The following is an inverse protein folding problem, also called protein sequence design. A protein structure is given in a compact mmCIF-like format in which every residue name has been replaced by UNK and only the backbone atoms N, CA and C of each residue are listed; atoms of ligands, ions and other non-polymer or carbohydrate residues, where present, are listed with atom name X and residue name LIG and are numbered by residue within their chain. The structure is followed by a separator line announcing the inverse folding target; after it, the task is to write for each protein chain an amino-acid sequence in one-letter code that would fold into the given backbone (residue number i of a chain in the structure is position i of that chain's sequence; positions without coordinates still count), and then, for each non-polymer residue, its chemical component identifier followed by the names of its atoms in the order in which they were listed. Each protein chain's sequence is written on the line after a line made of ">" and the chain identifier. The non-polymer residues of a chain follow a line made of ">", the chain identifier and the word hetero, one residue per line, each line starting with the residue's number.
data_IF_152587523550
#
_entry.id   IF_152587523550
#
_cell.length_a   1.000
_cell.length_b   1.000
_cell.length_c   1.000
_cell.angle_alpha   90.00
_cell.angle_beta   90.00
_cell.angle_gamma   90.00
#
_symmetry.space_group_name_H-M   'P 1'
#
loop_
_entity.id
_entity.type
_entity.pdbx_description
1 polymer ?
#
# COMPACT_ATOMS: atom_id res chain seq x y z
N UNK A 1 34.44 -11.85 72.02
CA UNK A 1 34.77 -12.36 70.36
C UNK A 1 34.05 -11.87 69.52
N UNK A 2 34.95 -11.02 68.73
CA UNK A 2 34.06 -10.03 67.69
C UNK A 2 33.38 -11.22 66.62
N UNK A 3 32.48 -11.17 65.52
CA UNK A 3 32.65 -10.99 64.47
C UNK A 3 31.09 -10.48 63.76
N UNK A 4 31.61 -9.33 63.07
CA UNK A 4 31.04 -8.21 62.07
C UNK A 4 30.65 -9.05 60.72
N UNK A 5 29.70 -9.75 60.98
CA UNK A 5 29.28 -10.37 59.09
C UNK A 5 28.99 -9.09 58.35
N UNK A 6 29.87 -9.00 57.36
CA UNK A 6 30.14 -8.24 56.53
C UNK A 6 28.85 -8.48 55.15
N UNK A 7 27.33 -8.23 55.16
CA UNK A 7 26.75 -7.78 53.94
C UNK A 7 27.68 -7.40 53.07
N UNK A 8 27.27 -8.27 51.61
CA UNK A 8 27.81 -7.41 50.39
C UNK A 8 26.43 -6.41 50.26
N UNK A 9 26.61 -5.17 50.37
CA UNK A 9 25.72 -4.51 49.79
C UNK A 9 25.56 -4.15 48.27
N UNK A 10 26.84 -4.49 48.06
CA UNK A 10 27.10 -3.90 46.45
C UNK A 10 26.24 -4.69 45.16
N UNK A 11 26.40 -5.85 44.96
CA UNK A 11 25.76 -6.75 44.28
C UNK A 11 23.90 -6.67 44.01
N UNK A 12 23.35 -6.71 44.67
CA UNK A 12 21.92 -5.92 44.41
C UNK A 12 21.54 -4.79 43.91
N UNK A 13 22.55 -3.82 43.87
CA UNK A 13 22.27 -2.02 43.24
C UNK A 13 22.60 -2.51 41.73
N UNK A 14 23.72 -2.95 40.87
CA UNK A 14 23.89 -3.35 39.78
C UNK A 14 22.85 -4.76 39.32
N UNK A 15 22.39 -5.57 39.75
CA UNK A 15 21.30 -6.59 39.56
C UNK A 15 19.64 -5.56 39.10
N UNK A 16 19.36 -4.29 39.90
CA UNK A 16 18.35 -3.76 39.73
C UNK A 16 18.47 -3.24 39.05
N UNK A 17 19.54 -2.28 38.75
CA UNK A 17 20.00 -1.94 37.39
C UNK A 17 19.83 -2.21 36.04
N UNK A 18 20.81 -3.95 35.67
CA UNK A 18 20.56 -4.83 35.07
C UNK A 18 18.83 -5.36 34.77
N UNK A 19 17.87 -5.42 35.58
CA UNK A 19 17.12 -5.71 35.58
C UNK A 19 16.03 -4.80 35.29
N UNK A 20 15.84 -3.81 35.33
CA UNK A 20 15.60 -2.35 34.35
C UNK A 20 15.93 -2.21 33.21
N UNK A 21 17.08 -2.25 32.79
CA UNK A 21 17.69 -2.53 31.54
C UNK A 21 16.82 -3.34 30.83
N UNK A 22 17.17 -4.42 31.30
CA UNK A 22 16.04 -5.53 30.59
C UNK A 22 14.65 -5.30 30.09
N UNK A 23 13.98 -5.01 31.42
CA UNK A 23 12.83 -4.45 31.43
C UNK A 23 12.24 -3.32 30.62
N UNK A 24 12.93 -2.51 30.53
CA UNK A 24 12.42 -1.53 29.02
C UNK A 24 13.08 -2.20 28.39
N UNK A 25 13.98 -2.86 27.63
CA UNK A 25 14.08 -3.96 26.31
C UNK A 25 12.76 -4.23 26.07
N UNK A 26 12.51 -5.10 27.17
CA UNK A 26 11.14 -5.79 27.00
C UNK A 26 9.82 -4.99 26.74
N UNK A 27 10.18 -4.11 27.26
CA UNK A 27 9.12 -2.79 27.09
C UNK A 27 8.51 -2.38 26.16
N UNK A 28 10.08 -2.07 25.28
CA UNK A 28 10.28 -1.58 24.08
C UNK A 28 9.80 -2.83 22.65
N UNK A 29 10.31 -4.10 22.95
CA UNK A 29 10.20 -5.09 21.92
C UNK A 29 8.48 -5.31 21.91
N UNK A 30 8.09 -6.06 23.39
CA UNK A 30 6.62 -5.66 23.26
C UNK A 30 5.64 -4.40 22.65
N UNK A 31 6.07 -3.41 23.00
CA UNK A 31 5.64 -1.73 22.15
C UNK A 31 5.50 -2.17 20.78
N UNK A 32 6.75 -2.32 19.99
CA UNK A 32 6.97 -2.49 19.07
C UNK A 32 6.28 -4.08 17.94
N UNK A 33 6.38 -4.81 18.95
CA UNK A 33 5.14 -6.22 17.67
C UNK A 33 3.93 -5.38 18.21
N UNK A 34 3.43 -5.16 19.70
CA UNK A 34 2.18 -4.66 19.18
C UNK A 34 1.32 -3.60 18.35
N UNK A 35 2.44 -2.63 18.18
CA UNK A 35 2.39 -1.67 16.66
C UNK A 35 2.26 -2.22 15.56
N UNK A 36 3.12 -3.58 15.25
CA UNK A 36 3.35 -3.63 13.98
C UNK A 36 1.85 -5.07 13.90
N UNK A 37 1.24 -5.69 14.70
CA UNK A 37 0.02 -6.59 14.88
C UNK A 37 -0.80 -5.49 14.98
N UNK A 38 -1.03 -4.68 15.03
CA UNK A 38 -2.08 -3.65 14.64
C UNK A 38 -2.00 -2.66 13.71
N UNK A 39 -0.61 -2.44 12.78
CA UNK A 39 -0.55 -1.89 11.63
C UNK A 39 -0.98 -3.38 10.42
N UNK A 40 -0.66 -4.56 10.61
CA UNK A 40 -0.53 -5.85 9.95
C UNK A 40 -2.33 -5.36 9.83
N UNK A 41 -2.83 -6.10 11.18
CA UNK A 41 -4.72 -5.87 10.80
C UNK A 41 -5.11 -4.91 10.02
N UNK A 42 -4.75 -3.09 10.17
CA UNK A 42 -5.16 -2.61 9.55
C UNK A 42 -4.71 -2.46 7.66
N UNK A 43 -3.63 -3.25 7.57
CA UNK A 43 -2.85 -3.83 6.28
C UNK A 43 -4.03 -4.68 5.91
N UNK A 44 -4.30 -6.16 6.33
CA UNK A 44 -5.15 -7.10 5.98
C UNK A 44 -6.32 -5.85 5.79
N UNK A 45 -6.78 -5.86 6.44
CA UNK A 45 -8.13 -5.16 6.44
C UNK A 45 -8.59 -4.17 5.43
N UNK A 46 -7.48 -3.23 4.85
CA UNK A 46 -7.16 -2.41 4.00
C UNK A 46 -6.93 -2.67 2.81
N UNK A 47 -6.11 -4.05 2.58
CA UNK A 47 -5.67 -5.05 1.24
C UNK A 47 -7.08 -5.48 0.74
N UNK A 48 -7.62 -6.08 1.70
CA UNK A 48 -8.94 -6.80 1.36
C UNK A 48 -10.07 -5.60 0.94
N UNK A 49 -10.05 -4.73 1.65
CA UNK A 49 -11.17 -4.01 1.28
C UNK A 49 -10.78 -2.81 -0.28
N UNK A 50 -9.48 -2.78 -0.40
CA UNK A 50 -9.11 -2.28 -1.50
C UNK A 50 -8.91 -3.14 -3.05
N UNK A 51 -8.82 -4.50 -2.77
CA UNK A 51 -9.07 -5.69 -3.56
C UNK A 51 -10.34 -5.67 -3.68
N UNK A 52 -11.55 -5.67 -3.02
CA UNK A 52 -12.96 -6.06 -3.43
C UNK A 52 -12.96 -4.27 -3.89
N UNK A 53 -13.01 -3.20 -3.46
CA UNK A 53 -13.65 -2.14 -4.06
C UNK A 53 -12.51 -1.81 -5.59
N UNK A 54 -11.71 -2.25 -5.50
CA UNK A 54 -10.30 -2.28 -7.03
C UNK A 54 -11.71 -3.39 -7.79
N UNK A 55 -11.77 -4.54 -7.69
CA UNK A 55 -12.31 -5.40 -8.19
C UNK A 55 -14.09 -5.18 -8.90
N UNK A 56 -14.73 -4.91 -7.64
CA UNK A 56 -15.87 -4.02 -8.01
C UNK A 56 -15.80 -2.51 -8.69
N UNK A 57 -15.41 -1.96 -8.57
CA UNK A 57 -14.55 -0.48 -9.50
C UNK A 57 -14.12 -0.87 -10.96
N UNK A 58 -13.50 -1.74 -11.23
CA UNK A 58 -13.28 -2.86 -12.53
C UNK A 58 -14.89 -2.93 -12.98
N UNK A 59 -15.26 -3.99 -12.55
CA UNK A 59 -16.50 -4.35 -12.59
C UNK A 59 -17.64 -3.62 -13.40
N UNK A 60 -17.62 -2.27 -12.25
CA UNK A 60 -18.40 -1.28 -12.87
C UNK A 60 -18.20 -0.27 -14.29
N UNK A 61 -17.27 -0.56 -14.50
CA UNK A 61 -16.54 0.09 -15.68
C UNK A 61 -16.53 -0.60 -16.96
N UNK A 62 -16.90 -2.07 -16.75
CA UNK A 62 -16.85 -3.00 -17.90
C UNK A 62 -18.57 -3.16 -18.15
N UNK A 63 -19.04 -3.19 -16.92
CA UNK A 63 -20.83 -2.75 -17.25
C UNK A 63 -20.96 -1.63 -17.69
N UNK A 64 -20.53 -0.71 -17.38
CA UNK A 64 -20.85 1.15 -18.05
C UNK A 64 -20.20 1.01 -19.41
N UNK A 65 -19.76 0.60 -20.03
CA UNK A 65 -19.11 0.11 -21.74
C UNK A 65 -19.91 -0.56 -22.40
N UNK A 66 -20.37 -1.72 -21.55
CA UNK A 66 -21.70 -2.69 -22.12
C UNK A 66 -22.78 -1.48 -22.39
N UNK A 67 -23.00 -0.74 -21.16
CA UNK A 67 -24.42 0.35 -20.97
C UNK A 67 -24.28 1.01 -21.86
N UNK A 68 -23.09 1.60 -22.47
CA UNK A 68 -22.85 3.22 -23.29
C UNK A 68 -22.85 2.15 -24.76
N UNK A 69 -22.56 0.73 -24.92
CA UNK A 69 -22.53 0.28 -26.51
C UNK A 69 -23.86 -0.05 -26.34
N UNK A 70 -24.62 -0.74 -25.97
CA UNK A 70 -26.12 -0.68 -26.08
C UNK A 70 -26.81 0.41 -26.35
N UNK A 71 -26.56 1.76 -25.76
CA UNK A 71 -27.14 3.07 -25.53
C UNK A 71 -26.48 3.87 -26.96
N UNK A 72 -25.30 3.47 -27.51
CA UNK A 72 -25.64 3.92 -29.13
C UNK A 72 -25.94 3.19 -29.41
N UNK A 73 -25.90 2.42 -29.80
CA UNK A 73 -26.95 1.22 -30.79
C UNK A 73 -28.58 1.85 -30.66
N UNK A 74 -28.91 1.62 -29.58
CA UNK A 74 -30.46 2.17 -29.31
C UNK A 74 -30.71 3.90 -29.62
N UNK A 75 -29.90 4.39 -29.54
CA UNK A 75 -29.98 5.68 -29.97
C UNK A 75 -29.28 6.10 -31.76
N UNK A 76 -28.77 5.80 -31.93
CA UNK A 76 -28.06 6.00 -33.05
C UNK A 76 -28.52 4.52 -34.28
N UNK A 77 -28.85 3.60 -34.25
CA UNK A 77 -29.58 2.59 -35.19
C UNK A 77 -28.03 1.68 -35.50
N UNK A 78 -27.17 2.12 -34.80
CA UNK A 78 -25.67 1.52 -35.51
C UNK A 78 -25.50 -0.17 -35.19
N UNK A 79 -25.28 -0.72 -36.26
CA UNK A 79 -24.15 -2.19 -36.43
C UNK A 79 -23.82 -2.12 -35.45
N UNK A 80 -23.55 -3.20 -34.65
CA UNK A 80 -22.39 -3.80 -33.74
C UNK A 80 -21.31 -3.25 -33.68
N UNK A 81 -20.63 -3.55 -34.90
CA UNK A 81 -19.01 -3.18 -35.41
C UNK A 81 -18.76 -2.27 -35.29
N UNK A 82 -19.75 -1.06 -35.54
CA UNK A 82 -19.68 0.45 -35.55
C UNK A 82 -19.74 0.84 -34.76
N UNK A 83 -20.59 0.49 -33.64
CA UNK A 83 -20.85 0.96 -32.28
C UNK A 83 -19.78 0.70 -31.32
N UNK A 84 -18.73 -0.49 -31.33
CA UNK A 84 -17.76 -0.91 -31.34
C UNK A 84 -16.44 0.13 -31.10
N UNK A 85 -16.28 0.28 -32.52
CA UNK A 85 -15.24 1.17 -33.04
C UNK A 85 -15.62 2.78 -32.88
N UNK A 86 -16.74 3.61 -32.41
CA UNK A 86 -17.16 4.86 -32.13
C UNK A 86 -16.34 4.69 -30.70
N UNK A 87 -17.09 3.65 -29.74
CA UNK A 87 -16.65 3.36 -28.26
C UNK A 87 -14.85 3.39 -28.17
N UNK A 88 -14.54 2.46 -28.70
CA UNK A 88 -12.97 2.57 -29.01
C UNK A 88 -12.01 3.66 -29.34
N UNK A 89 -12.51 4.60 -30.32
CA UNK A 89 -12.45 5.63 -30.68
C UNK A 89 -12.43 6.37 -29.75
N UNK A 90 -13.25 6.57 -29.10
CA UNK A 90 -13.97 7.35 -27.99
C UNK A 90 -12.43 6.87 -26.63
N UNK A 91 -12.64 5.88 -26.47
CA UNK A 91 -11.37 5.43 -25.69
C UNK A 91 -10.10 5.59 -25.63
N UNK A 92 -9.61 5.39 -27.19
CA UNK A 92 -8.39 6.16 -27.13
C UNK A 92 -7.97 7.53 -27.24
N UNK A 93 -9.14 8.63 -27.19
CA UNK A 93 -9.04 9.73 -27.22
C UNK A 93 -8.99 10.27 -25.37
N UNK A 94 -9.98 9.50 -24.46
CA UNK A 94 -9.62 9.65 -23.14
C UNK A 94 -8.37 8.83 -22.99
N UNK A 95 -7.63 8.01 -22.98
CA UNK A 95 -6.81 7.42 -22.84
C UNK A 95 -5.24 8.33 -23.35
N UNK A 96 -5.79 8.92 -24.53
CA UNK A 96 -4.51 10.04 -25.04
C UNK A 96 -4.66 11.39 -24.03
N UNK A 97 -5.47 11.80 -23.69
CA UNK A 97 -5.84 12.65 -22.70
C UNK A 97 -5.35 12.44 -21.11
N UNK A 98 -5.41 11.29 -20.47
CA UNK A 98 -5.51 10.88 -19.55
C UNK A 98 -3.78 10.34 -19.33
N UNK A 99 -2.99 9.98 -20.53
CA UNK A 99 -2.07 10.10 -20.25
C UNK A 99 -0.78 11.17 -21.04
N UNK A 100 -1.84 12.35 -21.23
CA UNK A 100 -1.48 13.78 -21.51
C UNK A 100 -1.16 14.14 -19.66
N UNK A 101 -2.37 14.38 -19.24
CA UNK A 101 -2.33 14.98 -17.89
C UNK A 101 -1.56 14.09 -17.16
N UNK A 102 -1.55 13.00 -16.91
CA UNK A 102 -0.81 12.10 -16.34
C UNK A 102 0.96 12.41 -16.64
N UNK A 103 1.39 12.35 -17.54
CA UNK A 103 2.44 13.09 -17.62
C UNK A 103 2.82 13.97 -17.20
N UNK A 104 1.78 14.84 -17.62
CA UNK A 104 2.32 16.68 -16.79
C UNK A 104 2.32 16.43 -15.65
N UNK A 105 1.70 15.45 -14.74
CA UNK A 105 1.70 15.55 -13.36
C UNK A 105 2.91 15.13 -12.87
N UNK A 106 3.38 13.99 -13.78
CA UNK A 106 4.67 12.81 -13.41
C UNK A 106 5.92 13.92 -13.86
N UNK A 107 5.65 15.12 -14.28
CA UNK A 107 6.94 15.72 -14.78
C UNK A 107 7.57 16.76 -13.50
N UNK A 108 6.81 16.43 -12.70
CA UNK A 108 6.99 17.14 -11.04
C UNK A 108 8.80 16.44 -10.59
N UNK A 109 9.86 17.33 -10.12
CA UNK A 109 11.19 16.86 -9.73
C UNK A 109 10.59 15.97 -8.68
N UNK A 110 10.71 14.46 -8.65
CA UNK A 110 10.58 13.69 -7.79
C UNK A 110 11.74 13.19 -6.83
N UNK A 111 11.69 13.40 -5.86
CA UNK A 111 12.87 13.49 -5.01
C UNK A 111 13.47 11.89 -4.91
N UNK A 112 15.09 12.13 -5.65
CA UNK A 112 15.81 10.74 -5.89
C UNK A 112 15.31 9.57 -4.98
N UNK A 113 14.83 9.77 -3.71
CA UNK A 113 14.92 8.68 -2.87
C UNK A 113 13.07 7.81 -3.59
N UNK A 114 12.60 8.81 -4.09
CA UNK A 114 11.20 8.36 -4.75
C UNK A 114 11.47 7.43 -5.76
N UNK A 115 12.93 7.57 -6.73
CA UNK A 115 12.48 6.93 -8.22
C UNK A 115 13.18 5.81 -7.49
N UNK A 116 14.08 5.51 -6.80
CA UNK A 116 15.14 4.56 -6.42
C UNK A 116 13.85 3.45 -5.65
N UNK A 117 13.34 3.95 -4.73
CA UNK A 117 12.24 2.93 -3.96
C UNK A 117 10.99 2.57 -5.06
N UNK A 118 10.61 3.67 -6.12
CA UNK A 118 9.82 3.14 -7.06
C UNK A 118 10.38 1.47 -8.09
N UNK A 119 11.86 2.33 -8.28
CA UNK A 119 12.32 1.34 -9.43
C UNK A 119 12.58 -0.33 -8.68
N UNK A 120 12.82 0.03 -7.32
CA UNK A 120 12.69 -1.17 -6.78
C UNK A 120 11.61 -2.02 -6.67
N UNK A 121 10.46 -1.85 -6.65
CA UNK A 121 9.24 -1.88 -6.53
C UNK A 121 8.55 -2.57 -7.98
N UNK A 122 9.23 -1.70 -9.30
CA UNK A 122 8.67 -2.16 -10.49
C UNK A 122 9.80 -3.35 -10.53
N UNK A 123 11.05 -3.31 -10.62
CA UNK A 123 11.93 -4.52 -10.98
C UNK A 123 11.11 -5.91 -10.13
N UNK A 124 10.80 -5.77 -8.66
CA UNK A 124 10.30 -7.11 -8.11
C UNK A 124 9.08 -7.26 -8.47
N UNK A 125 8.10 -6.01 -9.34
CA UNK A 125 7.15 -6.80 -9.93
C UNK A 125 7.35 -7.41 -11.37
N UNK A 126 8.32 -6.94 -12.00
CA UNK A 126 8.73 -7.14 -13.35
C UNK A 126 9.45 -8.61 -13.04
N UNK A 127 9.64 -9.22 -11.95
CA UNK A 127 10.72 -10.49 -11.86
C UNK A 127 12.32 -10.05 -12.41
N UNK A 128 12.74 -8.97 -12.31
CA UNK A 128 14.09 -8.70 -12.99
C UNK A 128 14.47 -8.30 -12.17
N UNK A 129 15.31 -9.06 -10.66
CA UNK A 129 16.09 -8.70 -10.00
C UNK A 129 17.45 -8.01 -10.62
#
# INVERSE_FOLDING_TARGET
>A
MTDSQQQPRGFGAAARVTALAASVMDLHVRMALQEVDREKRRLISGGLFMAIGGTSMLLALLAGEVALVLWIQQTWSLSLSQALLALASANLVLAGISLRIGGQVLKAPFLPQTLEGLSRTVRAVLGRD
#
